data_IF_089752290483
#
_entry.id   IF_089752290483
#
_cell.length_a   1.000
_cell.length_b   1.000
_cell.length_c   1.000
_cell.angle_alpha   90.00
_cell.angle_beta   90.00
_cell.angle_gamma   90.00
#
_symmetry.space_group_name_H-M   'P 1'
#
loop_
_entity.id
_entity.type
_entity.pdbx_description
1 polymer ?
#
# COMPACT_ATOMS: atom_id res chain seq x y z
N UNK A 1 -7.69 12.00 -8.19
CA UNK A 1 -7.20 10.72 -7.97
C UNK A 1 -6.65 10.52 -6.81
N UNK A 2 -6.66 9.76 -5.84
CA UNK A 2 -5.93 9.59 -4.53
C UNK A 2 -4.96 8.45 -4.33
N UNK A 3 -3.66 8.38 -4.17
CA UNK A 3 -3.62 7.18 -3.61
C UNK A 3 -2.49 7.85 -2.28
N UNK A 4 -2.20 6.43 -1.42
CA UNK A 4 -1.40 6.42 -0.01
C UNK A 4 -0.97 5.31 0.03
N UNK A 5 0.22 5.24 0.44
CA UNK A 5 1.32 4.00 1.12
C UNK A 5 1.85 4.11 2.26
N UNK A 6 1.81 3.44 2.90
CA UNK A 6 2.38 3.38 4.40
C UNK A 6 3.92 2.83 4.38
N UNK A 7 4.31 3.83 5.00
CA UNK A 7 5.57 3.93 5.02
C UNK A 7 5.90 3.34 6.92
N UNK A 8 5.80 3.53 7.48
CA UNK A 8 5.49 2.92 8.88
C UNK A 8 4.23 2.72 9.38
N UNK A 9 3.91 1.93 10.27
CA UNK A 9 2.28 1.72 10.69
C UNK A 9 1.72 3.21 10.46
N UNK A 10 0.76 3.22 9.96
CA UNK A 10 -0.19 4.18 10.36
C UNK A 10 -1.88 3.42 10.59
N UNK A 11 -2.56 4.49 11.34
CA UNK A 11 -3.98 3.71 11.55
C UNK A 11 -4.86 3.82 10.11
N UNK A 12 -4.55 3.80 8.70
CA UNK A 12 -5.09 4.06 7.28
C UNK A 12 -4.84 2.60 6.26
N UNK A 13 -3.35 2.79 6.59
CA UNK A 13 -2.42 1.41 6.21
C UNK A 13 -1.13 1.59 6.79
N UNK A 14 -0.43 0.21 6.66
CA UNK A 14 0.08 -0.71 7.49
C UNK A 14 1.89 0.04 6.47
N UNK A 15 2.64 -0.12 7.38
CA UNK A 15 3.96 0.23 6.80
C UNK A 15 4.24 -0.82 6.10
N UNK A 16 5.66 -0.62 5.38
CA UNK A 16 6.55 -1.31 4.56
C UNK A 16 6.92 -2.42 5.42
N UNK A 17 6.87 -3.96 4.95
CA UNK A 17 7.23 -4.85 5.59
C UNK A 17 8.44 -5.62 4.66
N UNK A 18 9.63 -5.33 5.59
CA UNK A 18 10.69 -5.98 4.78
C UNK A 18 11.02 -7.64 5.13
N UNK A 19 11.10 -8.26 4.36
CA UNK A 19 11.65 -9.76 4.96
C UNK A 19 12.65 -10.39 3.74
N UNK A 20 13.21 -11.02 4.60
CA UNK A 20 14.62 -12.01 3.18
C UNK A 20 14.02 -12.14 1.87
N UNK A 21 14.76 -11.53 1.03
CA UNK A 21 14.66 -11.63 -0.17
C UNK A 21 12.99 -10.87 -0.58
N UNK A 22 12.01 -10.27 0.18
CA UNK A 22 10.69 -9.44 -0.15
C UNK A 22 10.52 -8.06 0.57
N UNK A 23 9.78 -7.50 -0.38
CA UNK A 23 9.17 -6.24 0.72
C UNK A 23 7.72 -6.24 0.00
N UNK A 24 6.92 -6.19 1.36
CA UNK A 24 5.61 -5.71 1.32
C UNK A 24 4.81 -4.48 0.99
N UNK A 25 3.96 -3.91 0.34
CA UNK A 25 3.86 -2.40 1.00
C UNK A 25 2.33 -2.59 0.72
N UNK A 26 1.67 -1.53 1.56
CA UNK A 26 -0.37 -1.38 1.29
C UNK A 26 -0.16 0.31 1.03
N UNK A 27 -1.19 0.37 -0.40
CA UNK A 27 -1.94 1.14 -0.93
C UNK A 27 -2.97 1.34 -0.94
N UNK A 28 -3.68 2.42 -0.42
CA UNK A 28 -5.46 2.29 -0.78
C UNK A 28 -4.94 3.73 -1.76
N UNK A 29 -6.36 3.45 -2.95
CA UNK A 29 -6.32 4.18 -4.04
C UNK A 29 -7.78 4.46 -4.11
N UNK A 30 -7.70 5.98 -4.49
CA UNK A 30 -9.50 6.50 -4.51
C UNK A 30 -9.73 7.59 -5.65
N UNK A 31 -10.68 7.16 -5.72
CA UNK A 31 -11.20 8.50 -7.12
C UNK A 31 -12.55 8.80 -7.09
N UNK A 32 -13.11 10.30 -6.62
CA UNK A 32 -13.60 10.57 -5.69
C UNK A 32 -15.04 10.72 -7.16
N UNK A 33 -14.73 11.02 -8.71
CA UNK A 33 -15.60 11.00 -9.55
C UNK A 33 -16.23 9.75 -9.86
N UNK A 34 -15.62 8.40 -9.31
CA UNK A 34 -16.77 7.27 -9.31
C UNK A 34 -16.96 6.30 -7.91
N UNK A 35 -16.54 6.99 -6.92
CA UNK A 35 -16.49 6.90 -5.62
C UNK A 35 -15.58 5.33 -5.35
N UNK A 36 -14.99 5.02 -6.42
CA UNK A 36 -14.25 3.69 -5.67
C UNK A 36 -12.85 4.21 -5.08
N UNK A 37 -13.28 3.14 -4.41
CA UNK A 37 -11.44 2.74 -3.17
C UNK A 37 -11.55 1.21 -3.17
N UNK A 38 -10.46 1.57 -3.93
CA UNK A 38 -9.25 0.16 -3.54
C UNK A 38 -8.22 -0.06 -2.41
N UNK A 39 -7.89 -0.93 -2.06
CA UNK A 39 -7.10 -1.58 -1.00
C UNK A 39 -5.87 -2.61 -1.84
N UNK A 40 -4.87 -2.30 -1.96
CA UNK A 40 -4.02 -2.96 -2.82
C UNK A 40 -2.69 -3.33 -1.50
N UNK A 41 -2.28 -5.00 -1.54
CA UNK A 41 -1.40 -4.97 -0.84
C UNK A 41 -0.02 -5.74 -2.36
N UNK A 42 0.91 -5.34 -2.01
CA UNK A 42 1.68 -5.62 -2.81
C UNK A 42 3.06 -5.73 -2.74
N UNK A 43 3.51 -7.23 -3.13
CA UNK A 43 4.68 -8.08 -2.39
C UNK A 43 5.57 -7.96 -3.92
N UNK A 44 6.77 -8.12 -3.69
CA UNK A 44 8.24 -8.33 -4.36
C UNK A 44 9.46 -8.64 -3.94
N UNK A 45 10.12 -9.75 -4.85
CA UNK A 45 11.28 -9.52 -4.49
C UNK A 45 12.20 -8.44 -4.41
N UNK A 46 13.30 -8.53 -3.31
CA UNK A 46 14.44 -7.81 -3.50
C UNK A 46 15.37 -8.62 -3.78
N UNK A 47 15.76 -8.18 -4.74
CA UNK A 47 17.23 -8.59 -5.77
C UNK A 47 18.15 -7.88 -4.78
#
# INVERSE_FOLDING_TARGET
IFAATGVTDGSIVHGIKREPGFLTTETILMRSKTGSVRRMIYRTTTD
#
